data_IF_899100873116
#
_entry.id   IF_899100873116
#
_cell.length_a   1.000
_cell.length_b   1.000
_cell.length_c   1.000
_cell.angle_alpha   90.00
_cell.angle_beta   90.00
_cell.angle_gamma   90.00
#
_symmetry.space_group_name_H-M   'P 1'
#
loop_
_entity.id
_entity.type
_entity.pdbx_description
1 polymer ?
#
# COMPACT_ATOMS: atom_id res chain seq x y z
N UNK A 1 26.55 15.47 25.79
CA UNK A 1 26.07 14.62 24.80
C UNK A 1 24.64 14.21 25.90
N UNK A 2 23.06 14.45 25.30
CA UNK A 2 22.51 13.75 25.87
C UNK A 2 22.13 12.43 25.72
N UNK A 3 21.87 11.73 27.16
CA UNK A 3 21.51 10.63 26.66
C UNK A 3 20.60 9.93 26.06
N UNK A 4 20.83 8.95 24.96
CA UNK A 4 19.51 8.67 24.21
C UNK A 4 18.98 7.68 25.80
N UNK A 5 17.93 8.12 26.19
CA UNK A 5 16.49 7.32 26.77
C UNK A 5 16.61 5.55 26.44
N UNK A 6 16.87 4.37 26.85
CA UNK A 6 16.99 3.24 25.92
C UNK A 6 15.23 3.20 25.87
N UNK A 7 15.04 2.68 24.54
CA UNK A 7 14.27 2.66 23.69
C UNK A 7 13.32 1.20 24.76
N UNK A 8 11.72 1.77 24.94
CA UNK A 8 11.49 0.45 25.82
C UNK A 8 11.65 -0.37 24.88
N UNK A 9 11.96 -1.92 25.86
CA UNK A 9 11.77 -3.03 24.70
C UNK A 9 10.07 -3.64 24.65
N UNK A 10 10.04 -3.45 23.62
CA UNK A 10 8.33 -3.87 23.24
C UNK A 10 8.04 -4.86 24.01
N UNK A 11 7.17 -5.32 25.27
CA UNK A 11 6.91 -6.65 25.18
C UNK A 11 6.53 -7.78 23.96
N UNK A 12 6.87 -8.72 23.91
CA UNK A 12 6.56 -9.29 22.84
C UNK A 12 5.01 -10.27 22.49
N UNK A 13 4.18 -9.83 22.18
CA UNK A 13 2.87 -10.33 22.46
C UNK A 13 2.66 -11.25 21.43
N UNK A 14 2.08 -12.66 21.45
CA UNK A 14 1.68 -13.97 20.89
C UNK A 14 0.94 -13.16 19.97
N UNK A 15 0.88 -13.45 18.42
CA UNK A 15 -0.27 -13.37 17.89
C UNK A 15 -0.83 -14.36 17.97
N UNK A 16 -2.35 -13.65 18.25
CA UNK A 16 -3.87 -14.28 18.02
C UNK A 16 -4.57 -14.50 16.82
N UNK A 17 -4.19 -15.22 15.81
CA UNK A 17 -4.99 -14.70 14.65
C UNK A 17 -6.60 -15.29 14.81
N UNK A 18 -6.61 -16.57 15.31
CA UNK A 18 -7.97 -17.24 15.76
C UNK A 18 -9.09 -16.41 16.64
N UNK A 19 -8.49 -15.59 17.20
CA UNK A 19 -9.25 -14.54 17.98
C UNK A 19 -10.28 -13.59 16.93
N UNK A 20 -9.48 -13.48 15.55
CA UNK A 20 -10.16 -12.19 14.90
C UNK A 20 -11.46 -12.82 14.53
N UNK A 21 -12.48 -11.70 14.24
CA UNK A 21 -13.63 -12.73 13.78
C UNK A 21 -13.29 -12.82 12.15
N UNK A 22 -12.95 -12.31 11.25
CA UNK A 22 -12.16 -13.08 10.16
C UNK A 22 -11.55 -14.10 10.16
N UNK A 23 -11.35 -14.44 11.02
CA UNK A 23 -10.83 -16.08 11.48
C UNK A 23 -12.09 -17.18 11.49
N UNK A 24 -13.02 -16.24 12.25
CA UNK A 24 -13.73 -17.62 12.54
C UNK A 24 -14.43 -17.25 11.10
N UNK A 25 -14.85 -16.47 10.44
CA UNK A 25 -15.53 -16.60 9.10
C UNK A 25 -15.15 -17.13 8.27
N UNK A 26 -14.04 -17.25 7.70
CA UNK A 26 -13.33 -17.83 7.33
C UNK A 26 -12.80 -19.53 7.79
N UNK A 27 -12.97 -19.61 8.95
CA UNK A 27 -13.02 -20.75 9.24
C UNK A 27 -14.07 -21.65 8.80
N UNK A 28 -15.26 -20.67 9.12
CA UNK A 28 -17.07 -21.73 9.10
C UNK A 28 -17.69 -22.06 7.96
N UNK A 29 -17.20 -20.79 7.25
CA UNK A 29 -17.40 -20.60 5.96
C UNK A 29 -16.97 -20.92 4.65
N UNK A 30 -15.97 -21.46 4.86
CA UNK A 30 -14.72 -21.12 3.27
C UNK A 30 -15.37 -22.33 2.68
N UNK A 31 -15.56 -23.52 3.04
CA UNK A 31 -16.05 -25.01 2.59
C UNK A 31 -17.14 -24.47 1.61
N UNK A 32 -17.98 -23.83 2.71
CA UNK A 32 -19.67 -23.56 2.01
C UNK A 32 -19.34 -22.75 0.87
N UNK A 33 -18.21 -21.76 0.78
CA UNK A 33 -18.40 -21.00 -0.17
C UNK A 33 -17.54 -21.58 -1.36
N UNK A 34 -16.36 -22.47 -1.37
CA UNK A 34 -16.18 -23.44 -2.22
C UNK A 34 -17.52 -24.01 -3.01
N UNK A 35 -18.09 -24.66 -2.64
CA UNK A 35 -18.96 -25.35 -2.63
C UNK A 35 -20.24 -24.81 -4.13
N UNK A 36 -20.51 -23.39 -3.34
CA UNK A 36 -21.46 -22.49 -3.88
C UNK A 36 -20.91 -21.72 -4.93
N UNK A 37 -19.75 -21.75 -5.27
CA UNK A 37 -18.96 -20.40 -5.72
C UNK A 37 -19.67 -20.13 -7.29
N UNK A 38 -19.00 -21.55 -7.69
CA UNK A 38 -19.48 -21.51 -9.30
C UNK A 38 -20.87 -21.43 -9.91
N UNK A 39 -22.12 -21.62 -8.85
CA UNK A 39 -23.36 -21.66 -9.30
C UNK A 39 -23.71 -19.80 -9.12
N UNK A 40 -23.03 -19.56 -7.69
CA UNK A 40 -23.80 -18.29 -7.28
C UNK A 40 -22.59 -17.11 -7.81
N UNK A 41 -21.35 -17.22 -7.92
CA UNK A 41 -20.68 -16.29 -7.40
C UNK A 41 -19.99 -16.21 -9.24
N UNK A 42 -19.62 -17.18 -9.62
CA UNK A 42 -18.75 -17.25 -10.72
C UNK A 42 -19.40 -16.53 -12.18
N UNK A 43 -20.76 -16.21 -12.49
CA UNK A 43 -21.37 -14.93 -13.32
C UNK A 43 -20.65 -13.45 -12.83
N UNK A 44 -20.66 -13.85 -11.46
CA UNK A 44 -19.88 -12.06 -11.32
C UNK A 44 -18.95 -11.43 -11.29
N UNK A 45 -18.21 -12.74 -10.88
CA UNK A 45 -16.72 -12.79 -10.06
C UNK A 45 -16.13 -13.30 -11.23
N UNK A 46 -15.98 -14.24 -12.11
CA UNK A 46 -15.57 -15.24 -12.50
C UNK A 46 -14.95 -16.17 -11.75
N UNK A 47 -14.46 -17.13 -13.12
CA UNK A 47 -14.52 -18.85 -12.21
C UNK A 47 -13.65 -18.39 -11.20
N UNK A 48 -13.60 -19.67 -9.98
CA UNK A 48 -12.81 -19.91 -8.77
C UNK A 48 -11.21 -19.82 -8.72
N UNK A 49 -10.69 -19.27 -8.07
CA UNK A 49 -9.04 -18.99 -8.91
C UNK A 49 -8.80 -19.31 -7.31
N UNK A 50 -7.63 -20.31 -7.85
CA UNK A 50 -6.83 -21.31 -6.75
C UNK A 50 -6.45 -20.50 -5.41
N UNK A 51 -5.22 -19.55 -5.96
CA UNK A 51 -5.17 -18.51 -5.11
C UNK A 51 -5.93 -18.12 -3.93
N UNK A 52 -7.44 -18.07 -3.94
CA UNK A 52 -8.42 -17.77 -2.98
C UNK A 52 -8.20 -18.97 -1.96
N UNK A 53 -8.27 -20.33 -2.13
CA UNK A 53 -8.04 -21.57 -1.27
C UNK A 53 -6.61 -21.26 -0.35
N UNK A 54 -5.75 -21.15 -1.52
CA UNK A 54 -4.30 -21.45 -0.81
C UNK A 54 -4.07 -19.96 0.00
N UNK A 55 -4.34 -18.65 -0.26
CA UNK A 55 -4.54 -17.59 0.89
C UNK A 55 -5.15 -17.96 2.41
N UNK A 56 -6.52 -18.32 1.92
CA UNK A 56 -7.42 -19.14 2.97
C UNK A 56 -6.62 -19.91 4.01
N UNK A 57 -5.88 -21.02 3.39
CA UNK A 57 -5.82 -22.45 4.17
C UNK A 57 -4.10 -21.60 4.92
N UNK A 58 -3.38 -20.83 4.48
CA UNK A 58 -1.89 -20.29 4.79
C UNK A 58 -2.85 -19.15 6.05
N UNK A 59 -3.76 -18.60 5.87
CA UNK A 59 -4.01 -17.89 6.89
C UNK A 59 -4.45 -18.87 8.23
N UNK A 60 -5.56 -19.83 7.95
CA UNK A 60 -6.21 -20.63 8.75
C UNK A 60 -4.81 -21.18 10.19
N UNK A 61 -3.87 -21.57 8.93
CA UNK A 61 -2.38 -22.10 9.71
C UNK A 61 -1.72 -21.08 10.72
N UNK A 62 -2.21 -19.76 10.23
CA UNK A 62 -1.22 -18.66 10.84
C UNK A 62 -1.23 -18.87 11.79
N UNK A 63 -0.24 -18.76 12.84
CA UNK A 63 0.39 -18.70 14.29
C UNK A 63 0.25 -19.96 14.95
N UNK A 64 -0.32 -21.05 14.68
CA UNK A 64 -0.62 -21.88 14.67
C UNK A 64 0.28 -23.18 14.94
N UNK A 65 0.56 -23.58 16.55
CA UNK A 65 2.23 -24.38 16.44
C UNK A 65 2.34 -25.73 15.87
N UNK A 66 0.90 -26.46 15.35
CA UNK A 66 0.90 -27.44 14.51
C UNK A 66 1.36 -27.30 13.42
N UNK A 67 1.01 -26.25 12.64
CA UNK A 67 1.74 -25.76 11.48
C UNK A 67 3.25 -25.29 11.35
N UNK A 68 3.94 -25.45 12.20
CA UNK A 68 5.10 -25.29 12.62
C UNK A 68 5.80 -24.20 13.36
N UNK A 69 6.62 -24.23 13.66
CA UNK A 69 6.88 -22.91 14.35
C UNK A 69 8.85 -23.02 14.99
N UNK A 70 9.57 -21.63 15.37
CA UNK A 70 10.80 -21.90 15.64
C UNK A 70 10.84 -21.87 17.04
N UNK A 71 12.10 -22.50 17.14
CA UNK A 71 12.34 -22.69 19.00
C UNK A 71 13.02 -21.12 19.07
N UNK A 72 12.88 -20.38 19.94
CA UNK A 72 13.96 -19.20 20.01
C UNK A 72 14.18 -19.19 21.54
N UNK A 73 16.13 -19.74 21.50
CA UNK A 73 16.33 -19.38 22.78
C UNK A 73 17.50 -18.57 23.47
N UNK A 74 17.48 -17.71 24.53
CA UNK A 74 18.30 -16.22 24.57
C UNK A 74 19.81 -17.20 24.73
N UNK A 75 20.85 -16.18 24.56
CA UNK A 75 21.83 -17.12 24.66
C UNK A 75 22.56 -16.74 25.80
N UNK A 76 22.17 -15.93 26.81
CA UNK A 76 22.78 -15.85 28.09
C UNK A 76 21.94 -16.16 28.92
N UNK A 77 20.52 -15.87 28.91
CA UNK A 77 19.44 -16.21 30.18
C UNK A 77 19.00 -17.85 29.65
N UNK A 78 19.23 -18.62 28.95
CA UNK A 78 18.81 -20.07 28.85
C UNK A 78 17.09 -19.85 28.17
N UNK A 79 16.39 -18.80 28.65
CA UNK A 79 14.80 -18.74 28.39
C UNK A 79 14.35 -18.87 26.75
N UNK A 80 13.38 -19.93 26.78
CA UNK A 80 12.89 -20.52 25.63
C UNK A 80 11.91 -19.96 25.23
N UNK A 81 11.36 -20.10 23.86
CA UNK A 81 10.09 -20.19 23.64
C UNK A 81 9.66 -20.36 22.48
N UNK A 82 8.17 -20.81 22.01
CA UNK A 82 8.24 -21.28 20.77
C UNK A 82 7.37 -19.86 19.75
N UNK A 83 7.86 -20.06 18.91
CA UNK A 83 7.47 -18.96 17.47
C UNK A 83 6.66 -19.26 16.52
N UNK A 84 5.49 -19.47 16.50
CA UNK A 84 4.80 -20.68 15.57
C UNK A 84 5.01 -19.59 14.31
N UNK A 85 4.87 -20.06 12.74
CA UNK A 85 4.90 -19.70 11.84
C UNK A 85 4.06 -18.78 11.40
N UNK A 86 4.21 -17.52 10.46
CA UNK A 86 3.56 -16.79 10.08
C UNK A 86 2.98 -16.62 8.84
N UNK A 87 1.59 -16.83 8.16
CA UNK A 87 1.49 -16.98 6.92
C UNK A 87 1.70 -16.21 5.82
N UNK A 88 2.16 -14.96 6.28
CA UNK A 88 3.11 -13.79 5.23
C UNK A 88 1.92 -13.27 4.17
N UNK A 89 0.79 -13.72 4.30
CA UNK A 89 -0.57 -13.01 3.74
C UNK A 89 -1.35 -11.53 4.09
N UNK A 90 -0.20 -10.62 3.44
CA UNK A 90 0.14 -9.24 4.18
C UNK A 90 -1.07 -8.54 3.54
N UNK A 91 -1.71 -9.30 3.08
CA UNK A 91 -3.55 -8.38 2.26
C UNK A 91 -4.39 -8.57 3.21
N UNK A 92 -4.10 -9.87 3.61
CA UNK A 92 -5.41 -11.02 4.17
C UNK A 92 -5.62 -11.16 5.70
N UNK A 93 -4.13 -11.52 6.13
CA UNK A 93 -4.45 -11.61 7.84
C UNK A 93 -3.76 -10.68 8.40
N UNK A 94 -4.96 -10.18 9.17
CA UNK A 94 -4.97 -8.93 10.30
C UNK A 94 -3.65 -8.89 10.96
N UNK A 95 -2.83 -9.68 11.26
CA UNK A 95 -1.96 -9.78 12.33
C UNK A 95 -0.51 -9.51 11.59
N UNK A 96 -0.24 -10.35 10.33
CA UNK A 96 0.62 -10.33 9.25
C UNK A 96 0.52 -8.68 8.20
N UNK A 97 -0.54 -8.06 8.36
CA UNK A 97 -0.89 -6.90 8.07
C UNK A 97 0.03 -5.65 8.48
N UNK A 98 -0.73 -6.08 9.95
CA UNK A 98 -0.41 -5.19 11.18
C UNK A 98 1.26 -4.93 12.02
N UNK A 99 1.92 -5.91 11.58
CA UNK A 99 3.43 -6.40 11.51
C UNK A 99 4.12 -5.50 10.35
N UNK A 100 3.81 -5.83 8.92
CA UNK A 100 4.22 -5.13 7.99
C UNK A 100 4.20 -3.40 7.86
N UNK A 101 2.80 -3.00 8.63
CA UNK A 101 2.44 -1.72 8.77
C UNK A 101 3.67 -1.21 9.45
N UNK A 102 3.52 -1.24 10.42
CA UNK A 102 4.65 -1.03 11.62
C UNK A 102 6.01 -0.99 11.30
N UNK A 103 6.33 -2.02 10.85
CA UNK A 103 7.60 -1.98 9.90
C UNK A 103 7.92 -0.87 8.90
N UNK A 104 6.67 -1.00 8.19
CA UNK A 104 7.10 -0.06 7.06
C UNK A 104 6.54 1.67 7.23
N UNK A 105 5.71 1.82 8.52
CA UNK A 105 5.55 3.55 9.06
C UNK A 105 6.82 3.56 9.40
N UNK A 106 7.51 2.58 10.12
CA UNK A 106 8.81 2.77 11.19
C UNK A 106 9.91 3.57 10.25
N UNK A 107 10.52 2.94 8.73
CA UNK A 107 11.05 3.09 8.02
C UNK A 107 10.41 4.14 7.30
N UNK A 108 8.86 4.90 7.03
CA UNK A 108 8.66 6.29 6.35
C UNK A 108 9.43 6.95 7.09
N UNK A 109 9.13 6.74 8.51
CA UNK A 109 9.33 8.49 9.50
C UNK A 109 10.58 8.35 9.53
N UNK A 110 11.38 7.06 9.42
CA UNK A 110 13.30 7.20 10.08
C UNK A 110 14.40 7.16 8.75
N UNK A 111 13.66 7.18 7.77
CA UNK A 111 14.21 7.06 6.41
C UNK A 111 14.29 7.60 4.97
N UNK A 112 13.12 8.01 5.20
CA UNK A 112 12.33 8.40 3.87
C UNK A 112 11.72 9.67 3.73
N UNK A 113 10.92 10.24 4.74
CA UNK A 113 10.07 11.41 4.74
C UNK A 113 10.97 12.85 5.41
N UNK A 114 11.23 13.47 4.63
CA UNK A 114 11.95 14.87 5.37
C UNK A 114 11.25 15.72 5.94
N UNK A 115 11.70 16.16 7.05
CA UNK A 115 11.60 17.10 8.00
C UNK A 115 10.34 18.22 7.69
N UNK A 116 9.58 18.01 6.86
CA UNK A 116 9.15 19.17 6.22
C UNK A 116 7.45 19.04 5.93
N UNK A 117 6.58 19.79 6.20
CA UNK A 117 5.07 19.94 5.74
C UNK A 117 4.53 18.40 4.99
N UNK A 118 3.69 17.73 5.13
CA UNK A 118 3.24 17.02 4.24
C UNK A 118 1.55 16.94 4.18
N UNK A 119 1.29 17.00 2.63
CA UNK A 119 -0.11 16.81 2.76
C UNK A 119 -0.96 15.79 1.87
N UNK A 120 -2.14 15.20 2.20
CA UNK A 120 -2.20 13.87 1.98
C UNK A 120 -3.71 14.74 0.54
N UNK A 121 -2.94 13.80 -0.54
CA UNK A 121 -4.28 14.20 -1.64
C UNK A 121 -4.82 12.93 -2.21
N UNK A 122 -5.71 12.44 -2.42
CA UNK A 122 -6.53 11.50 -2.86
C UNK A 122 -7.01 11.43 -4.39
N UNK A 123 -6.61 10.97 -5.38
CA UNK A 123 -7.10 10.88 -6.21
C UNK A 123 -8.45 9.51 -6.40
N UNK A 124 -9.22 9.85 -7.21
CA UNK A 124 -10.16 8.79 -7.43
C UNK A 124 -10.12 8.30 -9.15
N UNK A 125 -10.79 6.99 -9.44
CA UNK A 125 -10.36 6.98 -10.77
C UNK A 125 -11.99 6.78 -11.02
N UNK A 126 -12.12 7.53 -12.41
CA UNK A 126 -13.56 7.39 -13.04
C UNK A 126 -14.33 6.23 -13.03
N UNK A 127 -15.18 5.78 -12.67
CA UNK A 127 -16.30 4.88 -12.89
C UNK A 127 -16.10 4.20 -14.10
N UNK A 128 -16.27 4.70 -15.47
CA UNK A 128 -15.44 4.30 -16.84
C UNK A 128 -14.75 3.82 -16.47
N UNK A 129 -13.44 4.15 -16.33
CA UNK A 129 -12.16 3.54 -16.12
C UNK A 129 -11.77 2.47 -15.53
N UNK A 130 -12.37 2.38 -14.29
CA UNK A 130 -12.50 1.07 -13.12
C UNK A 130 -12.56 -0.39 -14.38
N UNK A 131 -13.09 -1.06 -14.95
CA UNK A 131 -13.11 -1.74 -15.57
C UNK A 131 -12.04 -2.11 -16.77
N UNK A 132 -11.43 -0.94 -17.02
CA UNK A 132 -9.87 -1.06 -17.82
C UNK A 132 -8.68 -1.53 -16.69
N UNK A 133 -8.75 -0.72 -15.86
CA UNK A 133 -7.70 -1.24 -14.71
C UNK A 133 -7.95 -2.47 -14.40
N UNK A 134 -9.16 -2.71 -13.65
CA UNK A 134 -9.12 -3.95 -13.77
C UNK A 134 -8.68 -5.37 -14.50
N UNK A 135 -9.27 -5.09 -15.99
CA UNK A 135 -8.35 -6.40 -16.58
C UNK A 135 -7.16 -5.76 -17.48
N UNK A 136 -6.72 -4.38 -16.99
CA UNK A 136 -5.17 -4.18 -17.65
C UNK A 136 -4.71 -3.65 -16.14
N UNK A 137 -4.13 -4.22 -15.19
CA UNK A 137 -3.34 -4.01 -14.02
C UNK A 137 -2.63 -2.40 -14.28
N UNK A 138 -1.76 -2.89 -15.16
CA UNK A 138 -0.38 -1.76 -15.47
C UNK A 138 -1.31 -0.03 -15.83
N UNK A 139 -2.20 -0.43 -15.90
CA UNK A 139 -2.93 1.20 -16.14
C UNK A 139 -2.82 1.96 -14.68
N UNK A 140 -2.77 1.19 -13.65
CA UNK A 140 -2.99 1.59 -12.56
C UNK A 140 -1.41 2.34 -12.33
N UNK A 141 -0.50 1.72 -12.42
CA UNK A 141 1.15 2.35 -12.25
C UNK A 141 1.16 3.67 -12.89
N UNK A 142 0.96 4.02 -14.50
CA UNK A 142 0.30 4.31 -15.37
C UNK A 142 -0.18 6.15 -14.67
N UNK A 143 -1.50 5.21 -14.41
CA UNK A 143 -1.95 6.47 -13.51
C UNK A 143 -1.58 6.98 -12.44
N UNK A 144 -0.89 6.28 -11.62
CA UNK A 144 -0.23 6.93 -10.43
C UNK A 144 1.11 7.80 -10.71
N UNK A 145 1.42 7.53 -12.35
CA UNK A 145 2.95 8.80 -12.45
C UNK A 145 1.81 10.09 -13.46
N UNK A 146 1.10 9.78 -14.05
CA UNK A 146 0.68 10.77 -14.52
C UNK A 146 0.22 11.58 -13.18
N UNK A 147 -0.51 11.09 -12.08
CA UNK A 147 -1.08 11.48 -10.94
C UNK A 147 -0.14 12.54 -10.29
N UNK A 148 1.18 11.81 -10.21
CA UNK A 148 2.51 12.41 -9.07
C UNK A 148 3.28 13.31 -10.08
N UNK A 149 3.20 13.51 -11.79
CA UNK A 149 3.34 14.71 -12.55
C UNK A 149 2.77 15.55 -12.66
N UNK A 150 1.19 15.48 -12.36
CA UNK A 150 0.21 16.42 -12.47
C UNK A 150 0.55 17.31 -10.99
N UNK A 151 0.28 16.56 -9.87
CA UNK A 151 1.05 17.23 -8.42
C UNK A 151 2.47 18.19 -8.60
N UNK A 152 3.40 17.57 -9.03
CA UNK A 152 4.33 18.08 -9.23
C UNK A 152 4.53 19.40 -10.04
N UNK A 153 3.78 19.22 -11.35
CA UNK A 153 3.48 20.73 -12.50
C UNK A 153 2.77 22.01 -11.71
N UNK A 154 2.00 21.33 -11.15
CA UNK A 154 0.69 21.92 -9.97
C UNK A 154 1.80 22.91 -8.59
N UNK A 155 2.74 22.24 -7.64
CA UNK A 155 3.30 22.61 -7.50
C UNK A 155 4.05 24.04 -7.95
N UNK A 156 4.61 23.39 -8.48
CA UNK A 156 6.23 24.17 -9.48
C UNK A 156 4.99 25.41 -10.03
N UNK A 157 3.74 25.42 -10.54
CA UNK A 157 3.37 26.27 -10.98
C UNK A 157 3.07 27.78 -9.69
N UNK A 158 2.41 26.97 -8.65
CA UNK A 158 1.71 27.88 -7.94
C UNK A 158 3.48 28.41 -7.08
N UNK A 159 4.70 27.53 -7.00
CA UNK A 159 5.39 28.56 -6.23
C UNK A 159 6.61 29.23 -7.67
N UNK A 160 5.73 29.36 -8.73
CA UNK A 160 6.78 30.31 -10.02
C UNK A 160 8.14 29.32 -9.90
N UNK A 161 8.23 28.02 -9.45
CA UNK A 161 9.80 27.85 -9.50
C UNK A 161 9.68 26.03 -9.99
N UNK A 162 10.20 26.30 -11.50
CA UNK A 162 10.29 24.85 -12.44
C UNK A 162 10.89 24.17 -11.96
N UNK A 163 12.22 24.37 -11.16
CA UNK A 163 13.49 23.01 -10.80
C UNK A 163 13.05 22.03 -9.25
N UNK A 164 11.71 22.94 -8.88
CA UNK A 164 11.61 22.16 -7.39
C UNK A 164 11.49 20.30 -7.80
N UNK A 165 12.16 19.74 -6.84
CA UNK A 165 11.99 18.43 -6.61
C UNK A 165 10.72 18.40 -5.21
N UNK A 166 9.51 17.77 -5.88
CA UNK A 166 8.65 17.60 -5.42
C UNK A 166 8.65 16.35 -4.23
N UNK A 167 8.56 15.95 -3.21
CA UNK A 167 8.58 14.81 -2.47
C UNK A 167 7.48 13.81 -2.51
N UNK A 168 6.94 12.49 -3.25
CA UNK A 168 5.75 12.42 -3.66
C UNK A 168 5.90 10.52 -2.61
N UNK A 169 5.23 10.52 -1.99
CA UNK A 169 4.77 9.03 -1.38
C UNK A 169 3.57 8.20 -2.26
N UNK A 170 3.25 7.80 -3.43
CA UNK A 170 2.17 7.29 -3.67
C UNK A 170 1.91 5.71 -3.52
N UNK A 171 0.94 5.75 -2.89
CA UNK A 171 -0.08 4.51 -2.46
C UNK A 171 -1.50 3.73 -3.18
N UNK A 172 -1.51 3.08 -4.03
CA UNK A 172 -2.66 2.43 -4.65
C UNK A 172 -3.50 1.61 -3.92
N UNK A 173 -4.93 2.30 -3.27
CA UNK A 173 -5.75 0.86 -2.98
C UNK A 173 -6.72 0.51 -4.00
N UNK A 174 -7.52 -0.79 -3.82
CA UNK A 174 -8.22 -1.01 -5.04
C UNK A 174 -8.98 -1.78 -4.71
N UNK A 175 -9.83 -1.09 -3.58
CA UNK A 175 -10.98 -1.79 -2.98
C UNK A 175 -11.47 -0.26 -2.24
N UNK A 176 -12.67 -0.41 -2.46
CA UNK A 176 -13.56 0.71 -1.26
C UNK A 176 -14.05 0.17 -0.05
N UNK A 177 -14.88 0.56 0.52
CA UNK A 177 -15.15 0.73 2.40
C UNK A 177 -15.93 -0.82 1.91
N UNK A 178 -16.94 -1.00 1.17
CA UNK A 178 -17.49 -1.81 0.79
C UNK A 178 -16.62 -3.31 0.54
N UNK A 179 -15.40 -3.58 0.37
CA UNK A 179 -14.71 -4.55 -0.74
C UNK A 179 -15.25 -4.72 -1.58
N UNK A 180 -15.42 -3.48 -2.46
CA UNK A 180 -15.42 -3.47 -4.02
C UNK A 180 -14.80 -2.82 -4.77
N UNK A 181 -14.43 -3.33 -5.71
CA UNK A 181 -13.51 -3.20 -7.03
C UNK A 181 -13.25 -0.91 -7.12
N UNK A 182 -12.91 -0.52 -6.28
CA UNK A 182 -12.91 0.98 -6.07
C UNK A 182 -11.30 1.72 -6.41
N UNK A 183 -10.31 1.13 -7.48
CA UNK A 183 -9.25 2.07 -7.36
C UNK A 183 -9.08 3.35 -7.30
N UNK A 184 -8.30 3.62 -6.35
CA UNK A 184 -8.15 5.27 -6.17
C UNK A 184 -6.59 5.34 -5.47
N UNK A 185 -5.97 6.43 -5.33
CA UNK A 185 -4.54 6.80 -5.38
C UNK A 185 -4.30 7.70 -3.90
N UNK A 186 -3.91 7.28 -2.77
CA UNK A 186 -3.33 8.11 -2.12
C UNK A 186 -2.17 8.49 -1.90
N UNK A 187 -2.29 9.96 -1.90
CA UNK A 187 -0.43 10.33 -2.13
C UNK A 187 0.02 10.98 -1.40
N UNK A 188 0.93 11.24 -0.35
CA UNK A 188 1.92 11.78 0.74
C UNK A 188 2.39 12.60 -0.31
N UNK A 189 2.23 14.00 0.24
CA UNK A 189 3.30 14.98 -0.97
C UNK A 189 3.51 15.58 0.01
N UNK A 190 4.83 16.33 -0.24
CA UNK A 190 5.26 17.49 0.49
C UNK A 190 4.89 18.96 -0.08
N UNK A 191 4.78 19.47 0.85
CA UNK A 191 4.06 21.22 0.82
C UNK A 191 4.30 22.10 0.18
N UNK A 192 5.03 21.97 -0.78
CA UNK A 192 6.44 22.23 -1.19
C UNK A 192 7.21 21.29 -1.82
N UNK A 193 8.37 21.75 -2.38
CA UNK A 193 9.49 21.25 -3.02
C UNK A 193 11.01 21.37 -2.61
N UNK A 194 11.83 20.89 -2.81
CA UNK A 194 13.37 20.94 -2.82
C UNK A 194 14.02 21.97 -3.92
N UNK A 195 14.97 22.89 -3.30
CA UNK A 195 15.84 23.71 -4.77
C UNK A 195 16.67 22.61 -4.62
N UNK A 196 17.69 22.61 -6.11
CA UNK A 196 19.01 22.29 -6.09
C UNK A 196 19.90 22.00 -4.92
N UNK A 197 19.87 23.55 -4.24
CA UNK A 197 20.94 23.70 -3.52
C UNK A 197 20.30 22.55 -1.90
N UNK A 198 18.90 22.01 -1.76
CA UNK A 198 18.80 21.72 -0.90
C UNK A 198 17.81 22.09 -0.10
N UNK A 199 17.45 23.54 -0.45
CA UNK A 199 16.55 24.50 0.54
C UNK A 199 15.32 24.01 0.30
N UNK A 200 14.00 24.01 1.40
CA UNK A 200 12.78 24.04 0.63
C UNK A 200 11.63 24.80 1.20
N UNK A 201 11.54 24.95 -0.02
CA UNK A 201 10.32 26.50 -0.65
C UNK A 201 9.35 25.55 0.02
N UNK A 202 8.17 26.37 0.70
CA UNK A 202 6.70 25.84 0.85
C UNK A 202 6.14 26.34 0.06
N UNK A 203 5.34 25.79 -0.37
CA UNK A 203 3.80 26.13 -1.48
C UNK A 203 3.01 26.49 -0.71
N UNK A 204 3.22 28.58 -0.90
CA UNK A 204 2.23 29.89 0.05
C UNK A 204 0.83 29.57 0.17
N UNK A 205 0.29 28.58 -0.76
CA UNK A 205 -1.73 28.59 -0.42
C UNK A 205 -1.91 27.14 -0.26
N UNK A 206 -2.29 26.91 1.64
CA UNK A 206 -3.06 25.88 1.51
C UNK A 206 -4.17 25.61 0.79
N UNK A 207 -5.00 26.60 0.60
CA UNK A 207 -6.15 27.21 0.05
C UNK A 207 -6.49 26.28 -1.12
N UNK A 208 -5.14 26.67 -2.26
CA UNK A 208 -5.21 26.44 -3.86
C UNK A 208 -5.70 24.75 -3.45
N UNK A 209 -4.55 24.19 -3.23
CA UNK A 209 -4.96 22.57 -3.50
C UNK A 209 -6.36 21.82 -2.87
N UNK A 210 -6.63 22.85 -2.23
CA UNK A 210 -7.74 22.24 -1.40
C UNK A 210 -9.10 21.72 -2.75
N UNK A 211 -8.72 22.75 -4.03
CA UNK A 211 -9.47 23.10 -5.00
C UNK A 211 -9.43 21.95 -6.25
N UNK A 212 -7.95 21.45 -5.82
CA UNK A 212 -7.54 20.53 -6.69
C UNK A 212 -8.12 19.51 -6.74
N UNK A 213 -9.68 19.36 -7.22
CA UNK A 213 -10.55 18.09 -7.82
C UNK A 213 -9.76 17.84 -8.93
N UNK A 214 -8.63 17.02 -9.15
CA UNK A 214 -8.00 16.55 -10.03
C UNK A 214 -9.16 15.71 -10.97
N UNK A 215 -10.01 15.42 -11.23
CA UNK A 215 -11.55 14.78 -12.06
C UNK A 215 -10.69 14.86 -13.57
N UNK A 216 -9.91 13.51 -13.56
CA UNK A 216 -9.79 13.12 -15.06
C UNK A 216 -10.30 12.80 -16.06
N UNK A 217 -10.95 13.94 -16.77
CA UNK A 217 -11.87 14.12 -17.40
C UNK A 217 -11.66 13.44 -18.92
N UNK A 218 -10.97 13.28 -19.47
CA UNK A 218 -10.11 13.06 -20.88
C UNK A 218 -9.12 12.07 -20.63
N UNK A 219 -9.26 10.91 -21.45
CA UNK A 219 -8.16 10.51 -22.21
C UNK A 219 -7.11 11.18 -23.08
N UNK A 220 -7.87 12.10 -23.65
CA UNK A 220 -6.46 12.88 -24.38
C UNK A 220 -5.28 13.79 -23.78
N UNK A 221 -6.14 13.95 -22.36
CA UNK A 221 -4.85 15.28 -21.15
C UNK A 221 -3.96 13.57 -20.75
N UNK A 222 -3.99 12.42 -21.10
CA UNK A 222 -3.18 11.23 -20.71
C UNK A 222 -2.33 11.33 -21.80
N UNK A 223 -2.52 11.61 -22.89
CA UNK A 223 -1.53 10.86 -24.08
C UNK A 223 -0.65 12.47 -23.96
N UNK A 224 -1.19 13.70 -23.88
CA UNK A 224 -0.43 14.79 -24.12
C UNK A 224 1.04 14.75 -23.02
N UNK A 225 0.41 13.84 -21.82
CA UNK A 225 1.57 14.30 -21.07
C UNK A 225 2.90 13.02 -20.66
N UNK A 226 2.28 12.71 -21.62
CA UNK A 226 3.46 11.74 -21.96
C UNK A 226 4.66 11.71 -23.11
N UNK A 227 4.72 13.11 -23.75
CA UNK A 227 5.59 13.38 -24.90
C UNK A 227 6.71 14.08 -24.22
N UNK A 228 6.37 14.62 -22.77
CA UNK A 228 7.61 15.33 -22.23
C UNK A 228 8.47 15.22 -21.34
N UNK A 229 9.50 13.89 -21.82
CA UNK A 229 10.04 13.28 -20.75
C UNK A 229 11.09 13.41 -20.01
N UNK A 230 10.63 14.41 -19.08
CA UNK A 230 11.76 14.91 -18.20
C UNK A 230 11.68 13.50 -16.78
N UNK A 231 13.24 13.02 -16.76
CA UNK A 231 13.45 11.71 -16.11
C UNK A 231 13.96 11.97 -14.50
N UNK A 232 14.18 13.04 -13.87
CA UNK A 232 14.77 13.83 -12.75
C UNK A 232 13.62 13.62 -11.77
N UNK A 233 11.95 13.16 -11.60
CA UNK A 233 11.26 12.90 -10.96
C UNK A 233 11.18 11.64 -9.87
N UNK A 234 11.99 11.54 -9.05
CA UNK A 234 11.74 10.55 -8.11
C UNK A 234 10.55 10.33 -7.45
N UNK A 235 9.71 9.85 -8.10
CA UNK A 235 8.20 9.43 -7.52
C UNK A 235 8.71 7.52 -6.85
N UNK A 236 8.33 7.81 -5.80
CA UNK A 236 8.27 6.56 -4.85
C UNK A 236 6.86 5.74 -5.10
N UNK A 237 6.99 4.42 -5.77
CA UNK A 237 5.46 4.22 -5.83
C UNK A 237 5.40 2.97 -4.95
N UNK A 238 5.18 3.49 -3.70
CA UNK A 238 4.70 2.46 -2.59
C UNK A 238 3.41 1.39 -3.09
N UNK A 239 3.64 -0.06 -3.29
CA UNK A 239 2.73 -0.64 -3.98
C UNK A 239 1.85 -1.23 -2.33
N UNK A 240 0.87 -0.76 -2.05
CA UNK A 240 0.45 -1.37 -1.17
C UNK A 240 0.80 -3.02 -1.23
N UNK A 241 0.24 -4.10 -0.25
CA UNK A 241 0.64 -5.32 -0.65
C UNK A 241 -0.58 -5.93 -1.34
N UNK A 242 -1.39 -5.34 -1.78
CA UNK A 242 -2.26 -6.17 -1.86
C UNK A 242 -2.60 -6.56 -3.66
N UNK A 243 -1.35 -6.80 -4.49
CA UNK A 243 -1.37 -7.39 -5.66
C UNK A 243 -0.34 -8.88 -5.83
N UNK A 244 -0.88 -9.63 -5.84
CA UNK A 244 -0.37 -11.21 -5.39
C UNK A 244 0.68 -10.78 -7.00
N UNK A 245 2.09 -11.49 -6.37
CA UNK A 245 3.16 -11.81 -7.30
C UNK A 245 2.94 -13.11 -7.96
N UNK A 246 2.95 -12.56 -9.47
CA UNK A 246 3.12 -13.48 -10.63
C UNK A 246 4.25 -13.91 -10.42
N UNK A 247 4.63 -15.07 -10.03
CA UNK A 247 6.32 -15.79 -9.73
C UNK A 247 7.10 -15.14 -11.69
N UNK A 248 8.15 -14.70 -11.33
CA UNK A 248 8.74 -14.70 -12.03
C UNK A 248 9.74 -16.28 -11.79
N UNK A 249 9.52 -16.94 -12.33
CA UNK A 249 10.63 -18.38 -12.46
C UNK A 249 11.62 -17.88 -13.70
N UNK A 250 12.45 -17.57 -13.36
CA UNK A 250 14.22 -17.27 -14.50
C UNK A 250 15.33 -18.92 -13.53
N UNK A 251 15.04 -19.15 -15.20
CA UNK A 251 16.52 -20.72 -14.84
C UNK A 251 17.23 -20.20 -13.81
#
# INVERSE_FOLDING_TARGET
MPDAAPAARGLYKPRRPQASPLFRLVSDHLHRLQTVYDERFAREYGPWRPVVAQVADKFLACGVLDHGFARIRGDVCTHEYLLAFSCKCRSFCPSCHAKRLAIWTQWLDTSLLARVPHRQVVLTIPTRLRAYCLSRRRLLGEIALVAARTVTAAIRTLTGERELVVGIVACLQTHGSRANWHPHLHLLVTDGGFRPDGTFELSVTVHSLHELSVTVHSLHSLQSLQSNGDRSDSVLLARWPFQGGAGASSG
#
